data_IF_145250351190
#
_entry.id   IF_145250351190
#
_cell.length_a   1.000
_cell.length_b   1.000
_cell.length_c   1.000
_cell.angle_alpha   90.00
_cell.angle_beta   90.00
_cell.angle_gamma   90.00
#
_symmetry.space_group_name_H-M   'P 1'
#
loop_
_entity.id
_entity.type
_entity.pdbx_description
1 polymer ?
#
# COMPACT_ATOMS: atom_id res chain seq x y z
N UNK A 1 -13.45 -1.96 10.67
CA UNK A 1 -14.46 -1.86 11.97
C UNK A 1 -15.83 -2.60 11.56
N UNK A 2 -17.00 -3.22 12.14
CA UNK A 2 -18.28 -3.49 11.79
C UNK A 2 -19.16 -2.93 12.92
N UNK A 3 -20.17 -2.19 12.36
CA UNK A 3 -20.76 -0.69 13.51
C UNK A 3 -22.13 -1.87 13.09
N UNK A 4 -22.78 -1.67 14.63
CA UNK A 4 -24.34 -2.36 14.96
C UNK A 4 -25.21 -0.90 15.24
N UNK A 5 -25.65 0.02 14.41
CA UNK A 5 -25.79 1.29 14.32
C UNK A 5 -28.05 1.45 14.49
N UNK A 6 -28.10 0.23 15.00
CA UNK A 6 -29.76 -0.29 15.36
C UNK A 6 -30.30 1.21 16.18
N UNK A 7 -30.00 1.67 17.11
CA UNK A 7 -30.03 3.17 17.64
C UNK A 7 -29.24 3.87 17.03
N UNK A 8 -30.21 5.08 16.39
CA UNK A 8 -29.95 6.80 15.92
C UNK A 8 -28.83 7.44 16.93
N UNK A 9 -28.95 7.20 18.21
CA UNK A 9 -28.01 7.85 18.82
C UNK A 9 -26.97 7.23 19.58
N UNK A 10 -26.85 5.87 19.02
CA UNK A 10 -25.47 5.11 19.58
C UNK A 10 -24.85 4.18 18.28
N UNK A 11 -23.41 4.43 18.59
CA UNK A 11 -22.76 3.28 17.40
C UNK A 11 -22.21 2.11 18.66
N UNK A 12 -22.26 1.22 18.30
CA UNK A 12 -21.73 -0.06 18.75
C UNK A 12 -20.62 -1.04 17.82
N UNK A 13 -19.29 -0.69 17.90
CA UNK A 13 -18.55 -1.33 17.32
C UNK A 13 -18.29 -2.57 17.74
N UNK A 14 -18.17 -3.99 16.80
CA UNK A 14 -18.77 -5.61 17.29
C UNK A 14 -17.52 -6.24 16.41
N UNK A 15 -16.60 -5.67 15.39
CA UNK A 15 -15.88 -6.09 15.29
C UNK A 15 -14.53 -4.96 14.79
N UNK A 16 -13.30 -5.72 14.83
CA UNK A 16 -12.10 -4.19 15.16
C UNK A 16 -11.61 -4.79 13.22
N UNK A 17 -10.89 -3.69 12.97
CA UNK A 17 -9.90 -4.44 11.96
C UNK A 17 -8.58 -4.73 11.99
N UNK A 18 -7.90 -5.63 11.54
CA UNK A 18 -7.18 -6.24 11.57
C UNK A 18 -5.84 -5.42 12.10
N UNK A 19 -5.21 -6.00 13.05
CA UNK A 19 -3.90 -5.14 13.89
C UNK A 19 -4.19 -4.46 15.04
N UNK A 20 -5.97 -4.27 15.36
CA UNK A 20 -5.92 -2.87 16.13
C UNK A 20 -6.79 -3.70 17.17
N UNK A 21 -6.43 -2.79 18.35
CA UNK A 21 -6.75 -3.36 19.62
C UNK A 21 -7.96 -2.82 20.24
N UNK A 22 -8.89 -3.19 20.76
CA UNK A 22 -9.77 -1.52 21.27
C UNK A 22 -9.37 -0.31 21.82
N UNK A 23 -8.59 -0.73 22.85
CA UNK A 23 -7.69 0.37 23.34
C UNK A 23 -7.07 1.42 22.15
N UNK A 24 -6.50 0.32 21.01
CA UNK A 24 -5.36 1.69 20.16
C UNK A 24 -6.57 2.13 19.18
N UNK A 25 -7.78 1.20 18.78
CA UNK A 25 -9.10 2.00 18.15
C UNK A 25 -9.72 3.32 19.08
N UNK A 26 -10.03 2.76 20.30
CA UNK A 26 -10.52 4.32 20.99
C UNK A 26 -9.99 5.35 20.94
N UNK A 27 -8.43 5.24 21.36
CA UNK A 27 -7.24 6.51 21.05
C UNK A 27 -7.23 7.12 19.75
N UNK A 28 -7.62 6.39 18.68
CA UNK A 28 -7.40 6.84 17.43
C UNK A 28 -9.11 7.53 17.50
N UNK A 29 -10.14 6.97 18.02
CA UNK A 29 -11.59 7.54 17.98
C UNK A 29 -11.27 9.56 18.31
N UNK A 30 -10.61 8.96 19.77
CA UNK A 30 -9.95 10.39 20.79
C UNK A 30 -9.54 11.50 19.88
N UNK A 31 -8.71 10.84 19.36
CA UNK A 31 -7.77 11.94 18.50
C UNK A 31 -8.24 12.77 17.38
N UNK A 32 -9.37 11.76 16.69
CA UNK A 32 -10.29 12.35 15.93
C UNK A 32 -11.39 13.47 16.39
N UNK A 33 -11.87 12.97 17.81
CA UNK A 33 -12.67 13.65 18.38
C UNK A 33 -12.06 15.24 19.02
N UNK A 34 -11.04 14.90 19.69
CA UNK A 34 -9.91 16.47 20.12
C UNK A 34 -9.80 17.24 18.89
N UNK A 35 -9.10 16.51 17.68
CA UNK A 35 -9.23 17.12 16.39
C UNK A 35 -10.38 18.06 15.75
N UNK A 36 -11.36 17.86 16.22
CA UNK A 36 -12.60 18.48 15.57
C UNK A 36 -13.21 17.77 14.50
N UNK A 37 -12.80 16.44 14.19
CA UNK A 37 -12.81 15.96 12.96
C UNK A 37 -14.65 14.92 13.31
N UNK A 38 -14.97 14.29 14.62
CA UNK A 38 -15.75 13.57 14.24
C UNK A 38 -16.47 14.31 15.95
N UNK A 39 -17.85 14.27 16.10
CA UNK A 39 -18.57 14.58 17.11
C UNK A 39 -19.04 13.65 17.85
N UNK A 40 -19.04 13.07 19.42
CA UNK A 40 -18.86 12.19 20.05
C UNK A 40 -19.40 12.59 21.01
N UNK A 41 -20.18 12.12 21.98
CA UNK A 41 -20.21 12.90 23.76
C UNK A 41 -19.66 11.63 24.71
N UNK A 42 -19.41 10.62 24.48
CA UNK A 42 -18.61 9.21 24.93
C UNK A 42 -18.39 8.40 24.36
N UNK A 43 -16.85 7.52 24.51
CA UNK A 43 -17.17 6.04 23.81
C UNK A 43 -16.40 5.31 25.34
N UNK A 44 -17.05 4.08 25.62
CA UNK A 44 -16.55 3.25 26.61
C UNK A 44 -16.73 1.62 26.35
N UNK A 45 -15.74 1.40 26.76
CA UNK A 45 -15.23 0.02 26.14
C UNK A 45 -16.01 -1.29 27.17
N UNK A 46 -16.83 -2.28 26.65
CA UNK A 46 -17.76 -3.08 27.29
C UNK A 46 -16.97 -4.51 26.82
N UNK A 47 -16.00 -4.48 25.71
CA UNK A 47 -15.36 -5.92 25.55
C UNK A 47 -15.00 -6.73 26.44
N UNK A 48 -15.40 -8.32 26.54
CA UNK A 48 -15.27 -9.35 27.20
C UNK A 48 -14.72 -10.02 25.89
N UNK A 49 -15.39 -11.51 25.91
CA UNK A 49 -14.74 -12.55 24.75
C UNK A 49 -15.21 -11.78 23.39
N UNK A 50 -16.48 -11.22 23.51
CA UNK A 50 -16.61 -9.80 22.08
C UNK A 50 -16.47 -8.94 22.11
N UNK A 51 -15.91 -8.46 20.74
CA UNK A 51 -15.56 -6.69 21.42
C UNK A 51 -17.26 -5.67 21.39
N UNK A 52 -16.84 -4.91 22.13
CA UNK A 52 -18.19 -4.47 22.10
C UNK A 52 -17.75 -2.64 23.06
N UNK A 53 -17.40 -1.84 21.77
CA UNK A 53 -16.88 -0.16 22.44
C UNK A 53 -18.49 0.42 21.80
N UNK A 54 -18.77 1.04 22.64
CA UNK A 54 -19.74 1.89 22.74
C UNK A 54 -19.50 3.32 22.66
N UNK A 55 -19.96 4.48 21.58
CA UNK A 55 -19.82 5.40 20.79
C UNK A 55 -21.18 6.19 20.96
N UNK A 56 -22.35 6.67 21.97
CA UNK A 56 -22.82 8.14 22.22
C UNK A 56 -22.69 9.02 21.57
N UNK A 57 -23.81 9.52 20.71
CA UNK A 57 -23.94 10.80 19.91
C UNK A 57 -23.97 12.20 20.49
N UNK A 58 -23.88 13.18 20.50
CA UNK A 58 -24.34 14.33 21.10
C UNK A 58 -26.23 14.65 20.39
N UNK A 59 -26.60 15.60 21.46
CA UNK A 59 -27.94 16.40 20.55
C UNK A 59 -27.90 16.47 18.84
N UNK A 60 -28.87 15.99 18.02
CA UNK A 60 -28.64 16.53 17.26
C UNK A 60 -27.49 15.92 16.08
N UNK A 61 -26.59 14.72 16.32
CA UNK A 61 -26.49 14.42 15.70
C UNK A 61 -26.52 12.53 15.53
N UNK A 62 -26.37 11.95 14.06
CA UNK A 62 -26.94 10.82 14.15
C UNK A 62 -26.13 9.80 13.66
N UNK A 63 -26.03 8.81 14.13
CA UNK A 63 -25.05 7.45 13.65
C UNK A 63 -24.93 7.37 11.89
N UNK A 64 -25.89 7.53 11.27
CA UNK A 64 -25.70 7.68 9.70
C UNK A 64 -24.77 8.88 9.31
N UNK A 65 -24.97 9.97 10.15
CA UNK A 65 -23.76 11.15 9.51
C UNK A 65 -22.38 11.15 10.01
N UNK A 66 -22.35 9.78 11.49
CA UNK A 66 -21.02 9.91 12.18
C UNK A 66 -20.10 8.50 11.06
N UNK A 67 -20.80 7.48 10.63
CA UNK A 67 -20.30 6.43 10.28
C UNK A 67 -18.61 6.82 9.24
N UNK A 68 -19.88 7.64 8.12
CA UNK A 68 -18.19 8.04 7.25
C UNK A 68 -17.30 8.53 7.68
N UNK A 69 -17.37 9.43 9.04
CA UNK A 69 -16.03 9.98 9.03
C UNK A 69 -15.27 9.47 10.40
N UNK A 70 -16.11 8.45 11.35
CA UNK A 70 -15.08 7.27 11.83
C UNK A 70 -14.55 6.48 10.17
N UNK A 71 -14.90 5.95 9.64
CA UNK A 71 -13.83 5.27 8.59
C UNK A 71 -13.04 6.14 8.53
N UNK A 72 -13.41 7.41 7.81
CA UNK A 72 -12.54 8.40 7.08
C UNK A 72 -11.36 8.97 8.31
N UNK A 73 -11.76 9.09 9.60
CA UNK A 73 -10.52 9.67 10.45
C UNK A 73 -9.87 8.97 11.92
N UNK A 74 -10.65 7.75 11.77
CA UNK A 74 -9.91 6.64 12.58
C UNK A 74 -9.48 5.90 11.77
N UNK A 75 -9.22 4.69 12.79
CA UNK A 75 -8.83 3.08 12.77
C UNK A 75 -9.64 2.24 12.11
N UNK A 76 -10.83 3.36 12.29
CA UNK A 76 -12.35 2.19 11.98
C UNK A 76 -11.99 1.56 10.79
N UNK A 77 -11.21 2.00 9.62
CA UNK A 77 -11.01 1.34 8.22
C UNK A 77 -9.14 1.56 8.29
N UNK A 78 -8.43 0.64 7.62
CA UNK A 78 -7.11 0.66 7.80
C UNK A 78 -6.89 0.27 6.27
N UNK A 79 -5.85 0.68 5.81
CA UNK A 79 -5.22 -0.04 4.40
C UNK A 79 -3.98 -0.56 4.48
N UNK A 80 -4.33 -1.41 4.19
CA UNK A 80 -3.13 -3.04 3.76
C UNK A 80 -2.80 -2.54 2.52
N UNK A 81 -1.12 -2.64 2.43
CA UNK A 81 -0.38 -2.71 1.69
C UNK A 81 0.12 -4.50 1.57
N UNK A 82 -0.56 -4.85 0.15
CA UNK A 82 -0.47 -6.48 0.48
C UNK A 82 0.52 -6.36 -0.76
N UNK A 83 1.89 -6.92 -0.41
CA UNK A 83 3.15 -7.33 -1.19
C UNK A 83 3.46 -8.84 -0.77
N UNK A 84 3.12 -9.98 -1.80
CA UNK A 84 4.30 -10.96 -1.72
C UNK A 84 5.46 -11.11 -2.31
N UNK A 85 6.48 -11.14 -1.32
CA UNK A 85 7.47 -10.90 -1.17
C UNK A 85 8.12 -12.57 -0.28
N UNK A 86 8.51 -13.09 -1.27
CA UNK A 86 9.34 -14.69 -0.60
C UNK A 86 10.48 -14.84 -1.21
N UNK A 87 10.94 -15.98 -0.33
CA UNK A 87 12.20 -16.62 -0.50
C UNK A 87 12.50 -17.38 -1.57
N UNK A 88 13.06 -17.38 -3.10
CA UNK A 88 13.40 -18.42 -3.88
C UNK A 88 14.80 -18.83 -4.39
N UNK A 89 15.37 -19.78 -4.46
CA UNK A 89 16.70 -19.96 -4.89
C UNK A 89 17.54 -18.83 -3.75
N UNK A 90 17.29 -18.92 -2.88
CA UNK A 90 18.08 -17.98 -1.66
C UNK A 90 17.99 -16.26 -1.93
N UNK A 91 17.25 -16.25 -2.84
CA UNK A 91 17.12 -14.77 -3.57
C UNK A 91 15.83 -14.03 -2.70
N UNK A 92 15.04 -13.22 -2.52
CA UNK A 92 14.31 -12.29 -2.45
C UNK A 92 13.46 -11.71 -3.92
N UNK A 93 12.10 -12.27 -3.97
CA UNK A 93 11.60 -12.88 -5.22
C UNK A 93 10.03 -12.63 -5.10
N UNK A 94 9.37 -11.24 -5.56
CA UNK A 94 8.17 -10.49 -5.27
C UNK A 94 7.50 -11.34 -6.59
N UNK A 95 6.11 -12.12 -5.87
CA UNK A 95 5.19 -13.32 -6.57
C UNK A 95 3.93 -12.56 -6.78
N UNK A 96 2.87 -13.18 -7.68
CA UNK A 96 2.01 -13.45 -7.44
C UNK A 96 1.27 -14.42 -7.32
N UNK A 97 0.04 -14.55 -6.66
CA UNK A 97 -0.50 -16.01 -5.70
C UNK A 97 -0.56 -16.91 -6.80
N UNK A 98 -0.93 -16.54 -7.89
CA UNK A 98 -1.03 -17.73 -9.11
C UNK A 98 0.58 -18.34 -9.11
N UNK A 99 1.47 -17.88 -9.28
CA UNK A 99 2.77 -17.87 -9.38
C UNK A 99 3.08 -19.05 -8.14
N UNK A 100 2.69 -18.66 -7.08
CA UNK A 100 3.48 -19.54 -5.55
C UNK A 100 2.46 -20.57 -5.66
N UNK A 101 0.99 -20.58 -6.11
CA UNK A 101 0.42 -22.07 -6.04
C UNK A 101 0.99 -23.03 -6.80
N UNK A 102 1.35 -22.16 -8.42
CA UNK A 102 1.89 -23.08 -9.23
C UNK A 102 3.41 -23.86 -8.89
N UNK A 103 4.07 -23.02 -7.95
CA UNK A 103 5.30 -23.38 -7.53
C UNK A 103 5.24 -24.59 -6.48
N UNK A 104 4.09 -24.35 -5.84
CA UNK A 104 4.25 -25.33 -4.57
C UNK A 104 2.88 -26.62 -4.91
N UNK A 105 2.48 -26.80 -6.11
CA UNK A 105 1.68 -27.44 -6.64
C UNK A 105 2.51 -28.53 -7.75
N UNK A 106 3.88 -27.89 -8.53
CA UNK A 106 5.22 -28.59 -8.82
C UNK A 106 5.70 -29.35 -7.71
N UNK A 107 5.83 -28.15 -6.57
CA UNK A 107 7.16 -29.02 -5.53
C UNK A 107 6.38 -30.06 -4.69
N UNK A 108 5.00 -30.17 -4.68
CA UNK A 108 4.03 -31.10 -4.02
C UNK A 108 4.55 -32.45 -5.52
N UNK A 109 4.16 -32.39 -6.34
CA UNK A 109 4.03 -33.34 -7.40
C UNK A 109 5.30 -34.25 -7.66
N UNK A 110 6.67 -33.48 -7.24
CA UNK A 110 8.09 -33.90 -7.60
C UNK A 110 8.32 -34.85 -5.74
N UNK A 111 8.19 -34.22 -4.83
CA UNK A 111 8.51 -35.11 -3.56
C UNK A 111 7.00 -36.37 -3.73
N UNK A 112 6.42 -36.47 -3.80
CA UNK A 112 5.83 -37.69 -4.18
C UNK A 112 6.30 -38.33 -5.45
N UNK A 113 6.65 -37.77 -6.71
CA UNK A 113 7.51 -38.80 -7.21
C UNK A 113 8.50 -39.38 -6.12
N UNK A 114 9.25 -38.65 -5.67
CA UNK A 114 10.97 -38.81 -5.37
C UNK A 114 10.38 -39.69 -4.13
N UNK A 115 9.31 -39.84 -3.21
CA UNK A 115 9.08 -40.93 -2.48
C UNK A 115 8.70 -42.27 -3.43
N UNK A 116 7.89 -42.04 -4.17
CA UNK A 116 7.52 -43.41 -4.86
C UNK A 116 8.67 -43.94 -5.58
N UNK A 117 9.35 -43.15 -6.03
CA UNK A 117 10.74 -43.67 -6.42
C UNK A 117 11.84 -44.33 -5.50
N UNK A 118 11.89 -43.85 -4.53
CA UNK A 118 12.20 -44.26 -3.22
C UNK A 118 12.01 -45.80 -2.90
N UNK A 119 10.21 -45.49 -2.74
CA UNK A 119 9.96 -46.99 -2.28
C UNK A 119 10.20 -48.18 -3.62
N UNK A 120 10.02 -47.63 -4.44
CA UNK A 120 10.41 -48.50 -5.41
C UNK A 120 11.49 -49.07 -5.69
N UNK A 121 12.48 -48.39 -5.29
CA UNK A 121 14.12 -48.74 -5.34
C UNK A 121 14.18 -49.84 -3.96
N UNK A 122 13.52 -49.36 -2.97
CA UNK A 122 13.45 -50.40 -1.57
C UNK A 122 13.14 -51.70 -2.01
N UNK A 123 12.16 -51.88 -2.69
CA UNK A 123 11.03 -52.89 -3.05
C UNK A 123 11.93 -53.45 -4.26
N UNK A 124 12.74 -53.05 -5.24
CA UNK A 124 13.28 -53.75 -6.47
C UNK A 124 14.36 -54.07 -5.52
N UNK A 125 15.00 -53.79 -4.43
CA UNK A 125 16.08 -54.22 -3.84
C UNK A 125 15.55 -55.54 -3.19
N UNK A 126 15.11 -55.62 -2.49
CA UNK A 126 14.08 -56.20 -1.39
C UNK A 126 14.26 -57.74 -2.18
N UNK A 127 13.16 -57.21 -3.40
CA UNK A 127 12.83 -58.27 -4.66
C UNK A 127 13.82 -59.02 -5.20
N UNK A 128 15.20 -58.04 -5.20
CA UNK A 128 16.10 -59.05 -5.63
C UNK A 128 17.08 -59.97 -5.21
N UNK A 129 16.85 -59.62 -3.81
CA UNK A 129 17.40 -60.41 -2.49
C UNK A 129 16.71 -61.44 -2.66
N UNK A 130 15.67 -61.80 -2.47
CA UNK A 130 14.64 -62.60 -2.42
C UNK A 130 14.67 -63.80 -3.40
N UNK A 131 14.83 -63.13 -4.97
CA UNK A 131 15.22 -63.76 -5.89
C UNK A 131 15.99 -64.57 -6.34
N UNK A 132 17.49 -63.67 -5.37
CA UNK A 132 19.23 -64.88 -5.01
C UNK A 132 18.28 -66.01 -3.87
N UNK A 133 18.03 -65.09 -2.78
CA UNK A 133 17.85 -66.71 -1.80
C UNK A 133 16.74 -67.73 -2.71
N UNK A 134 15.64 -67.22 -3.35
CA UNK A 134 14.98 -68.32 -3.86
C UNK A 134 16.20 -69.05 -4.67
N UNK A 135 16.50 -68.43 -5.75
CA UNK A 135 17.40 -69.08 -6.93
C UNK A 135 18.75 -70.19 -6.34
N UNK A 136 19.19 -69.35 -4.93
CA UNK A 136 20.08 -70.08 -4.80
C UNK A 136 19.79 -71.37 -3.47
N UNK A 137 18.96 -71.40 -3.08
CA UNK A 137 18.07 -72.70 -2.61
C UNK A 137 17.69 -73.89 -3.28
N UNK A 138 16.47 -73.06 -4.38
CA UNK A 138 15.52 -73.74 -5.56
C UNK A 138 16.48 -74.78 -5.95
N UNK A 139 17.73 -74.10 -6.40
CA UNK A 139 18.77 -74.93 -7.80
C UNK A 139 19.67 -75.37 -7.24
N UNK A 140 19.84 -75.71 -5.90
CA UNK A 140 20.79 -75.82 -4.62
C UNK A 140 22.11 -75.51 -4.75
N UNK A 141 22.30 -73.95 -5.27
CA UNK A 141 23.44 -73.51 -5.66
C UNK A 141 24.13 -73.84 -4.19
N UNK A 142 23.90 -74.04 -2.84
CA UNK A 142 24.75 -73.97 -1.58
C UNK A 142 25.62 -75.56 -2.31
N UNK A 143 25.10 -76.42 -2.38
CA UNK A 143 25.86 -77.57 -2.23
C UNK A 143 26.83 -77.73 -3.50
N UNK A 144 26.43 -77.03 -4.57
CA UNK A 144 27.71 -76.83 -5.70
C UNK A 144 29.39 -76.29 -4.74
N UNK A 145 29.22 -75.59 -3.61
CA UNK A 145 30.13 -74.87 -2.88
C UNK A 145 30.97 -75.78 -1.81
N UNK A 146 30.31 -76.97 -1.74
CA UNK A 146 30.71 -77.88 -0.20
C UNK A 146 32.33 -78.27 -0.55
N UNK A 147 32.71 -78.46 -1.58
CA UNK A 147 34.04 -79.54 -1.93
C UNK A 147 35.05 -78.12 -2.23
N UNK A 148 34.88 -76.86 -2.35
CA UNK A 148 35.38 -75.54 -2.23
C UNK A 148 36.74 -75.51 -1.55
N UNK A 149 37.50 -75.17 -1.49
CA UNK A 149 38.79 -74.66 -0.52
C UNK A 149 39.05 -73.28 -0.28
N UNK A 150 38.70 -72.42 -0.40
CA UNK A 150 39.00 -71.35 -0.50
C UNK A 150 37.79 -70.31 -0.88
N UNK A 151 37.63 -69.39 0.28
CA UNK A 151 36.51 -68.00 -0.10
C UNK A 151 36.58 -67.45 -1.28
N UNK A 152 37.70 -67.39 -2.33
CA UNK A 152 37.33 -67.08 -3.80
C UNK A 152 36.90 -67.59 -4.55
N UNK A 153 37.15 -69.25 -4.40
CA UNK A 153 36.14 -70.27 -5.27
C UNK A 153 34.92 -70.35 -5.12
N UNK A 154 35.09 -70.48 -3.15
CA UNK A 154 33.29 -70.16 -3.36
C UNK A 154 32.28 -69.03 -4.01
N UNK A 155 33.17 -67.78 -3.45
CA UNK A 155 32.77 -67.03 -4.60
C UNK A 155 32.51 -67.13 -6.02
N UNK A 156 33.31 -67.48 -6.96
CA UNK A 156 33.20 -67.69 -7.85
C UNK A 156 31.94 -68.88 -8.54
N UNK A 157 32.11 -69.77 -7.89
CA UNK A 157 31.21 -70.91 -7.63
C UNK A 157 29.34 -70.90 -7.84
N UNK A 158 29.19 -69.83 -6.77
CA UNK A 158 27.88 -68.70 -6.46
C UNK A 158 28.11 -68.25 -7.42
N UNK A 159 28.55 -66.68 -7.52
CA UNK A 159 28.29 -66.42 -9.09
C UNK A 159 28.09 -67.41 -10.13
N UNK A 160 28.58 -68.30 -10.71
CA UNK A 160 28.80 -69.10 -11.91
C UNK A 160 27.31 -69.92 -11.79
N UNK A 161 26.99 -70.41 -10.76
CA UNK A 161 25.77 -70.81 -10.56
C UNK A 161 24.72 -70.41 -11.02
N UNK A 162 24.56 -68.86 -10.85
CA UNK A 162 23.65 -67.72 -11.01
C UNK A 162 23.34 -67.58 -12.71
N UNK A 163 24.69 -67.53 -13.07
CA UNK A 163 24.78 -67.40 -14.48
C UNK A 163 23.62 -67.83 -15.74
N UNK A 164 22.87 -69.06 -15.24
CA UNK A 164 21.79 -69.30 -16.28
C UNK A 164 20.43 -68.52 -15.83
N UNK A 165 21.00 -67.91 -14.75
CA UNK A 165 19.22 -67.20 -14.21
C UNK A 165 19.19 -66.06 -14.43
N UNK A 166 20.28 -65.24 -15.46
CA UNK A 166 20.46 -63.74 -15.18
C UNK A 166 19.61 -63.09 -15.83
N UNK A 167 18.42 -63.27 -16.54
CA UNK A 167 17.36 -63.01 -16.86
C UNK A 167 16.61 -62.65 -15.69
N UNK A 168 16.29 -63.41 -14.84
CA UNK A 168 15.47 -63.32 -13.63
C UNK A 168 16.38 -62.05 -12.47
N UNK A 169 17.46 -61.95 -13.01
CA UNK A 169 18.12 -60.85 -11.70
C UNK A 169 17.74 -59.51 -12.35
N UNK A 170 17.54 -58.86 -11.50
CA UNK A 170 16.96 -57.06 -11.45
C UNK A 170 18.47 -56.23 -11.55
N UNK A 171 19.64 -57.01 -11.14
CA UNK A 171 21.00 -56.21 -11.19
C UNK A 171 21.85 -57.61 -10.90
N UNK A 172 23.15 -57.54 -11.82
CA UNK A 172 24.06 -58.33 -11.42
C UNK A 172 24.79 -58.52 -9.75
N UNK A 173 25.27 -59.57 -9.51
CA UNK A 173 25.16 -60.20 -8.11
C UNK A 173 26.54 -59.48 -7.85
N UNK A 174 26.65 -58.96 -6.49
CA UNK A 174 27.87 -58.30 -5.68
C UNK A 174 28.44 -58.91 -4.49
N UNK A 175 29.38 -58.70 -4.40
CA UNK A 175 29.98 -59.58 -3.15
C UNK A 175 29.31 -59.66 -1.80
N UNK A 176 28.60 -58.72 -1.41
CA UNK A 176 28.01 -58.26 -0.43
C UNK A 176 26.71 -59.46 -0.06
N UNK A 177 25.99 -59.44 -1.66
CA UNK A 177 25.11 -60.33 -2.17
C UNK A 177 25.31 -61.56 -1.59
N UNK A 178 26.56 -62.31 -2.07
CA UNK A 178 27.15 -63.73 -2.13
C UNK A 178 26.99 -63.66 -0.19
N UNK A 179 27.81 -63.08 0.17
CA UNK A 179 28.08 -62.92 1.87
C UNK A 179 26.44 -62.99 2.11
N UNK A 180 25.33 -62.65 1.87
CA UNK A 180 24.52 -62.57 2.77
C UNK A 180 23.60 -63.91 2.20
N UNK A 181 23.87 -64.56 1.29
CA UNK A 181 23.54 -65.78 0.71
C UNK A 181 24.06 -67.04 1.31
N UNK A 182 25.90 -66.85 1.91
CA UNK A 182 25.83 -67.63 2.55
C UNK A 182 25.92 -67.77 4.39
N UNK A 183 25.19 -66.75 4.36
CA UNK A 183 24.60 -66.45 5.83
C UNK A 183 23.38 -67.23 5.93
N UNK A 184 22.53 -67.22 5.37
CA UNK A 184 21.08 -68.01 4.87
C UNK A 184 21.42 -69.38 6.48
N UNK A 185 20.22 -69.10 7.11
CA UNK A 185 20.19 -70.30 7.99
C UNK A 185 19.54 -71.79 7.42
N UNK A 186 20.22 -72.88 7.58
CA UNK A 186 20.19 -74.72 6.71
C UNK A 186 18.35 -74.33 7.35
N UNK A 187 17.82 -73.70 8.40
CA UNK A 187 16.57 -73.47 8.77
C UNK A 187 15.30 -73.30 7.35
N UNK A 188 16.29 -72.07 7.01
CA UNK A 188 14.87 -71.65 6.28
C UNK A 188 15.06 -72.42 4.94
N UNK A 189 15.92 -73.66 4.37
CA UNK A 189 15.69 -74.16 3.46
C UNK A 189 14.23 -75.30 3.03
N UNK A 190 13.31 -74.71 3.91
CA UNK A 190 12.32 -75.91 4.24
C UNK A 190 11.41 -75.66 3.12
N UNK A 191 10.13 -76.33 2.44
CA UNK A 191 9.26 -76.08 1.63
C UNK A 191 8.14 -75.03 2.32
N UNK A 192 8.03 -74.54 3.29
CA UNK A 192 7.31 -73.55 4.39
C UNK A 192 8.14 -72.19 3.98
N UNK A 193 9.45 -72.11 4.06
CA UNK A 193 10.41 -70.48 4.00
C UNK A 193 9.68 -70.73 2.53
N UNK A 194 10.11 -71.56 1.52
CA UNK A 194 10.09 -71.43 0.13
C UNK A 194 8.75 -71.27 -0.31
N UNK A 195 7.37 -71.26 0.51
CA UNK A 195 5.80 -71.05 -0.29
C UNK A 195 6.27 -69.53 0.42
N UNK A 196 6.64 -69.50 2.09
CA UNK A 196 6.54 -68.31 2.29
C UNK A 196 7.35 -66.93 1.98
N UNK A 197 8.55 -66.91 0.30
CA UNK A 197 9.23 -66.45 -0.08
C UNK A 197 8.17 -66.48 -0.97
N UNK A 198 7.76 -67.35 -1.86
CA UNK A 198 7.13 -66.75 -3.06
C UNK A 198 5.78 -66.24 -2.97
N UNK A 199 5.09 -66.12 -1.68
CA UNK A 199 4.22 -65.37 -1.07
C UNK A 199 4.22 -63.71 -1.06
N UNK A 200 5.66 -63.46 -0.84
CA UNK A 200 6.26 -62.46 -0.15
C UNK A 200 6.86 -61.50 -1.81
N UNK A 201 7.40 -62.35 -2.23
CA UNK A 201 7.68 -62.01 -4.09
C UNK A 201 6.88 -61.57 -4.50
N UNK A 202 5.28 -61.80 -4.62
CA UNK A 202 4.08 -62.22 -5.44
C UNK A 202 3.82 -60.50 -4.80
N UNK A 203 3.78 -60.35 -2.87
CA UNK A 203 3.05 -59.20 -2.50
C UNK A 203 4.00 -58.29 -3.05
N UNK A 204 5.65 -58.16 -3.18
CA UNK A 204 6.19 -57.14 -3.31
C UNK A 204 6.30 -56.70 -5.06
N UNK A 205 5.85 -57.93 -5.58
CA UNK A 205 5.78 -57.54 -7.52
C UNK A 205 4.53 -56.66 -7.17
N UNK A 206 3.22 -57.07 -6.66
CA UNK A 206 2.06 -56.26 -6.59
C UNK A 206 1.73 -54.95 -6.13
N UNK A 207 2.96 -54.28 -4.89
CA UNK A 207 3.15 -53.26 -4.95
C UNK A 207 3.86 -52.03 -5.87
N UNK A 208 5.06 -52.59 -6.27
CA UNK A 208 5.64 -52.19 -7.51
C UNK A 208 4.84 -51.99 -8.52
N UNK A 209 3.79 -53.11 -9.16
CA UNK A 209 2.64 -52.41 -10.37
C UNK A 209 1.96 -51.61 -9.58
N UNK A 210 1.53 -51.18 -7.99
CA UNK A 210 0.72 -50.10 -7.73
C UNK A 210 1.60 -49.11 -7.58
N UNK A 211 2.64 -48.83 -7.33
CA UNK A 211 3.92 -47.73 -7.76
C UNK A 211 4.10 -46.90 -9.29
N UNK A 212 4.23 -48.21 -9.86
CA UNK A 212 4.61 -48.19 -11.53
C UNK A 212 3.12 -47.28 -12.11
N UNK A 213 1.72 -47.32 -11.52
CA UNK A 213 0.26 -46.65 -11.66
C UNK A 213 0.78 -45.19 -11.14
N UNK A 214 0.80 -45.34 -10.16
CA UNK A 214 0.83 -43.94 -9.08
C UNK A 214 2.04 -42.99 -9.89
N UNK A 215 3.28 -43.81 -10.23
CA UNK A 215 4.03 -43.10 -11.19
C UNK A 215 3.62 -41.73 -12.59
N UNK A 216 2.94 -43.01 -12.98
CA UNK A 216 2.60 -42.26 -14.69
C UNK A 216 0.86 -41.70 -13.66
N UNK A 217 0.52 -41.37 -12.87
CA UNK A 217 -0.59 -40.78 -12.61
C UNK A 217 -0.59 -39.68 -11.11
N UNK A 218 0.97 -39.18 -11.22
CA UNK A 218 1.37 -38.89 -10.03
C UNK A 218 0.37 -37.19 -9.42
N UNK A 219 -0.28 -36.59 -10.76
CA UNK A 219 -1.12 -35.64 -10.77
C UNK A 219 -2.40 -36.00 -9.73
N UNK A 220 -3.15 -36.83 -10.00
CA UNK A 220 -3.49 -37.23 -9.37
C UNK A 220 -3.82 -38.10 -7.78
N UNK A 221 -2.66 -38.71 -7.69
CA UNK A 221 -1.99 -38.64 -6.02
C UNK A 221 -1.39 -37.18 -5.53
N UNK A 222 -1.29 -36.58 -6.01
CA UNK A 222 -1.47 -34.90 -5.43
C UNK A 222 -2.49 -34.53 -5.27
N UNK A 223 -3.52 -34.94 -5.84
CA UNK A 223 -4.68 -34.55 -5.94
C UNK A 223 -5.62 -35.04 -4.16
N UNK A 224 -5.46 -36.83 -4.57
CA UNK A 224 -5.97 -37.66 -3.84
C UNK A 224 -5.43 -36.86 -2.13
N UNK A 225 -4.29 -36.99 -2.00
CA UNK A 225 -3.07 -36.14 -1.41
C UNK A 225 -3.60 -35.12 0.11
N UNK A 226 -4.22 -33.83 -1.11
CA UNK A 226 -4.74 -32.83 -0.78
C UNK A 226 -5.98 -32.41 -0.31
N UNK A 227 -6.80 -33.82 -1.19
CA UNK A 227 -8.67 -33.88 -0.50
C UNK A 227 -8.28 -34.87 0.98
N UNK A 228 -7.57 -35.72 0.94
CA UNK A 228 -7.01 -36.27 2.17
C UNK A 228 -6.89 -35.97 3.58
N UNK A 229 -5.58 -34.37 3.23
CA UNK A 229 -5.45 -33.54 3.84
C UNK A 229 -6.87 -32.41 4.53
N UNK A 230 -7.54 -31.92 3.41
CA UNK A 230 -8.49 -31.49 3.52
C UNK A 230 -9.37 -31.89 4.67
N UNK A 231 -9.60 -33.60 4.23
CA UNK A 231 -10.42 -33.74 5.53
C UNK A 231 -10.38 -34.15 6.51
N UNK A 232 -8.69 -33.73 7.18
CA UNK A 232 -8.75 -33.11 8.42
C UNK A 232 -8.78 -32.15 9.26
N UNK A 233 -9.36 -30.93 8.30
CA UNK A 233 -10.03 -30.01 8.87
C UNK A 233 -11.36 -30.47 9.08
N UNK A 234 -12.22 -29.65 10.32
CA UNK A 234 -13.34 -29.50 10.56
C UNK A 234 -14.30 -28.97 9.52
N UNK A 235 -15.22 -28.84 9.06
CA UNK A 235 -16.18 -28.12 8.68
C UNK A 235 -16.17 -26.38 8.81
N UNK A 236 -16.70 -26.44 10.38
CA UNK A 236 -16.54 -24.94 11.08
C UNK A 236 -15.10 -24.23 10.87
N UNK A 237 -13.56 -24.76 10.71
CA UNK A 237 -13.05 -24.42 10.21
C UNK A 237 -12.12 -23.77 8.69
N UNK A 238 -13.45 -24.04 7.81
CA UNK A 238 -13.07 -24.32 6.68
C UNK A 238 -14.21 -23.13 6.05
N UNK A 239 -15.03 -22.12 7.25
CA UNK A 239 -15.80 -21.29 7.12
C UNK A 239 -15.22 -19.85 6.86
N UNK A 240 -15.31 -19.20 5.79
CA UNK A 240 -14.89 -17.79 5.84
C UNK A 240 -15.46 -16.83 6.94
N UNK A 241 -14.31 -15.95 7.49
CA UNK A 241 -14.64 -15.47 8.18
C UNK A 241 -15.28 -13.77 8.38
N UNK A 242 -14.40 -13.68 6.74
CA UNK A 242 -14.23 -12.44 6.48
C UNK A 242 -15.39 -12.19 5.03
N UNK A 243 -16.08 -10.49 5.19
CA UNK A 243 -16.72 -10.36 3.70
C UNK A 243 -16.55 -9.42 2.94
N UNK A 244 -15.94 -10.11 1.88
CA UNK A 244 -15.49 -9.08 0.47
C UNK A 244 -16.81 -8.22 0.21
N UNK A 245 -16.52 -6.62 0.22
CA UNK A 245 -17.44 -5.65 0.12
C UNK A 245 -16.66 -4.67 -0.64
N UNK A 246 -17.27 -3.52 -1.47
CA UNK A 246 -16.51 -2.84 -1.78
C UNK A 246 -17.09 -1.36 -0.97
N UNK A 247 -15.61 -0.90 -0.74
CA UNK A 247 -15.89 0.44 -0.23
C UNK A 247 -15.95 1.49 -0.75
N UNK A 248 -17.10 2.25 -1.30
CA UNK A 248 -16.36 3.79 -2.07
C UNK A 248 -15.49 4.22 -0.50
N UNK A 249 -14.63 4.81 -1.26
CA UNK A 249 -13.16 5.47 -0.54
C UNK A 249 -14.67 6.99 -0.23
N UNK A 250 -15.04 7.10 0.99
CA UNK A 250 -15.67 8.61 1.46
C UNK A 250 -14.31 9.17 1.67
N UNK A 251 -14.17 10.60 -0.36
CA UNK A 251 -13.30 11.41 0.04
C UNK A 251 -13.93 12.06 0.80
N UNK A 252 -12.78 12.49 1.77
CA UNK A 252 -12.79 12.88 3.28
C UNK A 252 -13.25 14.37 2.80
N UNK A 253 -12.60 15.25 2.07
CA UNK A 253 -12.89 16.33 1.43
C UNK A 253 -14.16 16.71 1.11
N UNK A 254 -14.90 15.30 -0.37
CA UNK A 254 -16.12 15.71 -0.05
C UNK A 254 -17.46 15.90 0.58
N UNK A 255 -17.36 15.67 1.83
CA UNK A 255 -18.42 15.22 2.91
C UNK A 255 -18.14 16.59 3.82
N UNK A 256 -17.14 17.05 4.04
CA UNK A 256 -16.54 18.30 4.42
C UNK A 256 -17.14 19.46 3.66
N UNK A 257 -18.68 20.19 4.55
CA UNK A 257 -19.31 21.12 4.49
C UNK A 257 -18.57 22.28 4.78
N UNK A 258 -18.04 23.21 4.01
CA UNK A 258 -17.34 24.87 3.87
C UNK A 258 -18.14 25.71 4.87
N UNK A 259 -18.23 25.48 6.20
CA UNK A 259 -19.49 25.94 7.02
C UNK A 259 -18.49 27.00 8.50
N UNK A 260 -17.01 26.50 8.57
CA UNK A 260 -16.28 27.67 9.43
C UNK A 260 -15.43 29.04 8.52
N UNK A 261 -15.87 30.11 9.21
CA UNK A 261 -15.38 31.26 8.59
C UNK A 261 -13.78 31.79 9.17
N UNK A 262 -13.21 31.62 8.17
CA UNK A 262 -12.27 32.70 8.02
C UNK A 262 -12.13 33.79 8.06
N UNK A 263 -11.49 34.81 9.07
CA UNK A 263 -11.75 35.96 9.47
C UNK A 263 -10.36 36.59 9.48
N UNK A 264 -10.39 37.79 9.08
CA UNK A 264 -9.29 38.90 8.81
C UNK A 264 -9.61 40.17 9.24
N UNK A 265 -8.77 40.27 10.46
CA UNK A 265 -8.99 41.86 11.44
C UNK A 265 -7.93 42.67 11.09
N UNK A 266 -8.40 43.67 11.64
CA UNK A 266 -7.66 45.57 11.09
C UNK A 266 -6.21 45.17 11.98
N UNK A 267 -6.24 44.33 12.99
CA UNK A 267 -4.93 44.21 13.40
C UNK A 267 -3.83 43.41 12.28
N UNK A 268 -4.19 42.62 11.03
CA UNK A 268 -3.26 41.71 10.33
C UNK A 268 -3.44 40.66 10.44
N UNK A 269 -4.51 40.02 11.47
CA UNK A 269 -4.57 38.80 11.96
C UNK A 269 -5.40 37.74 11.18
N UNK A 270 -4.91 36.56 10.56
CA UNK A 270 -6.07 35.67 9.45
C UNK A 270 -6.50 34.43 10.31
N UNK A 271 -7.24 33.62 10.68
CA UNK A 271 -7.82 32.47 10.90
C UNK A 271 -9.05 32.25 11.41
N UNK A 272 -9.27 31.35 11.40
CA UNK A 272 -10.63 30.48 12.22
C UNK A 272 -11.39 30.66 13.57
N UNK A 273 -9.91 31.51 14.43
CA UNK A 273 -10.12 31.75 15.67
C UNK A 273 -10.08 33.14 15.93
N UNK A 274 -9.85 33.92 15.40
CA UNK A 274 -9.87 35.20 14.67
C UNK A 274 -11.49 36.01 14.93
N UNK A 275 -11.67 36.36 15.87
CA UNK A 275 -13.07 37.21 16.57
C UNK A 275 -13.75 38.57 16.42
N UNK A 276 -12.95 38.72 15.31
CA UNK A 276 -13.22 40.50 14.94
C UNK A 276 -12.71 40.48 13.86
N UNK A 277 -13.11 41.50 12.58
CA UNK A 277 -12.37 41.60 11.20
C UNK A 277 -14.06 40.83 10.64
N UNK A 278 -13.27 41.51 9.71
CA UNK A 278 -14.24 40.77 8.15
C UNK A 278 -14.03 39.74 7.55
N UNK A 279 -15.24 38.92 7.55
CA UNK A 279 -15.62 37.18 7.00
C UNK A 279 -14.58 37.46 5.05
N UNK A 280 -12.99 36.80 5.19
CA UNK A 280 -13.12 36.54 4.27
C UNK A 280 -13.72 35.34 3.39
N UNK A 281 -13.92 34.33 3.32
CA UNK A 281 -14.40 33.20 3.18
C UNK A 281 -14.53 31.60 4.25
N UNK A 282 -15.22 30.85 3.74
CA UNK A 282 -15.75 29.66 4.54
C UNK A 282 -15.31 29.16 4.14
N UNK A 283 -14.32 28.20 5.12
CA UNK A 283 -13.14 26.84 4.86
C UNK A 283 -13.66 25.63 4.95
N UNK A 284 -13.14 24.46 4.91
CA UNK A 284 -12.90 23.09 6.02
C UNK A 284 -11.68 23.18 6.97
N UNK A 285 -11.11 22.46 7.59
CA UNK A 285 -9.62 22.03 7.97
C UNK A 285 -8.99 22.09 7.32
N UNK A 286 -9.67 21.24 6.49
CA UNK A 286 -8.87 20.59 5.27
C UNK A 286 -8.15 21.74 3.69
N UNK A 287 -8.81 22.44 3.72
CA UNK A 287 -8.56 23.75 2.62
C UNK A 287 -7.15 24.28 2.91
N UNK A 288 -6.46 24.18 1.81
CA UNK A 288 -5.47 25.40 2.11
C UNK A 288 -5.78 27.04 1.35
N UNK A 289 -5.45 27.74 2.08
CA UNK A 289 -5.02 29.30 1.63
C UNK A 289 -4.35 29.90 1.28
N UNK A 290 -4.44 30.83 -0.31
CA UNK A 290 -3.63 31.37 -0.97
C UNK A 290 -3.47 32.43 0.09
N UNK A 291 -2.65 33.37 0.44
CA UNK A 291 -2.37 34.59 1.27
C UNK A 291 -1.31 35.51 0.29
N UNK A 292 -1.62 36.78 0.05
CA UNK A 292 -0.96 37.65 -0.63
C UNK A 292 -0.38 38.85 0.17
N UNK A 293 0.18 38.87 1.00
CA UNK A 293 0.63 40.14 1.70
C UNK A 293 0.56 41.15 1.30
N UNK A 294 0.73 42.50 1.71
CA UNK A 294 0.77 44.09 1.65
C UNK A 294 2.13 44.38 1.33
N UNK A 295 3.11 43.06 1.34
CA UNK A 295 4.72 43.50 0.92
C UNK A 295 5.24 43.27 -0.54
N UNK A 296 4.03 42.03 -1.08
CA UNK A 296 3.86 41.34 -2.13
C UNK A 296 4.33 39.98 -1.85
N UNK A 297 4.73 39.44 -0.57
CA UNK A 297 5.17 37.93 -0.70
C UNK A 297 3.83 37.44 -0.20
N UNK A 298 3.83 36.71 -1.21
CA UNK A 298 2.65 35.34 -1.26
C UNK A 298 2.95 33.78 -0.25
N UNK A 299 2.27 33.25 0.18
CA UNK A 299 2.34 32.04 0.94
C UNK A 299 1.08 31.31 0.72
N UNK A 300 1.29 30.00 0.52
CA UNK A 300 -0.15 29.14 0.94
C UNK A 300 0.36 28.05 2.21
N UNK A 301 -0.75 27.99 2.79
CA UNK A 301 -0.48 27.23 3.89
C UNK A 301 -1.89 26.67 4.25
N UNK A 302 -2.00 25.71 5.19
CA UNK A 302 -3.24 25.44 5.87
C UNK A 302 -3.96 25.77 6.56
N UNK A 303 -5.42 25.59 6.47
CA UNK A 303 -6.31 27.21 7.39
C UNK A 303 -5.38 27.13 8.74
N UNK A 304 -5.16 28.23 9.11
CA UNK A 304 -4.76 28.75 10.32
C UNK A 304 -5.82 29.09 11.11
N UNK A 305 -5.51 28.49 12.66
CA UNK A 305 -6.30 28.86 14.12
C UNK A 305 -6.32 30.62 14.24
N UNK A 306 -5.10 31.05 13.58
CA UNK A 306 -4.65 32.31 14.62
C UNK A 306 -2.88 32.65 13.44
N UNK A 307 -3.12 33.80 12.48
CA UNK A 307 -1.87 33.98 11.55
C UNK A 307 -1.64 35.44 11.34
N UNK A 308 -0.31 35.62 11.72
CA UNK A 308 -0.50 37.30 11.08
C UNK A 308 0.09 37.02 9.70
N UNK A 309 -0.72 38.28 9.22
CA UNK A 309 -0.34 37.98 8.01
C UNK A 309 0.08 40.10 7.19
N UNK A 310 0.41 40.78 8.29
CA UNK A 310 0.61 42.33 8.20
C UNK A 310 -0.69 42.62 7.54
N UNK A 311 -0.82 44.17 7.91
CA UNK A 311 -1.97 45.32 7.75
C UNK A 311 -1.83 45.34 6.36
N UNK A 312 -3.18 45.53 5.48
CA UNK A 312 -3.61 45.62 4.04
C UNK A 312 -3.22 44.38 3.04
N UNK A 313 -3.54 42.80 3.56
CA UNK A 313 -3.73 41.98 2.89
C UNK A 313 -4.13 42.60 1.11
N UNK A 314 -3.12 42.07 0.33
CA UNK A 314 -3.90 42.45 -0.65
C UNK A 314 -5.19 40.95 -1.24
N UNK A 315 -4.66 40.38 -1.27
CA UNK A 315 -5.71 39.01 -1.65
C UNK A 315 -5.53 37.83 -0.43
N UNK A 316 -6.83 37.16 -0.65
CA UNK A 316 -7.27 35.92 -0.14
C UNK A 316 -7.70 34.76 -0.21
N UNK A 317 -7.38 33.52 -1.07
CA UNK A 317 -8.79 32.26 -1.62
C UNK A 317 -8.11 31.36 -1.28
N UNK A 318 -8.95 30.28 -1.48
CA UNK A 318 -9.13 28.71 -1.32
C UNK A 318 -7.34 28.69 -2.32
N UNK A 319 -6.45 27.57 -1.65
CA UNK A 319 -5.56 27.40 -2.48
C UNK A 319 -5.77 26.17 -4.08
N UNK A 320 -6.35 26.15 -4.23
CA UNK A 320 -6.86 25.10 -5.46
C UNK A 320 -6.00 25.40 -6.72
N UNK A 321 -5.26 24.54 -7.31
CA UNK A 321 -4.60 23.93 -8.43
C UNK A 321 -5.60 24.91 -9.93
N UNK A 322 -7.20 24.57 -10.02
CA UNK A 322 -7.94 25.18 -10.91
C UNK A 322 -8.10 26.53 -10.71
N UNK A 323 -8.51 27.26 -9.48
CA UNK A 323 -8.51 28.51 -8.45
C UNK A 323 -7.75 29.36 -8.77
N UNK A 324 -6.35 28.86 -8.28
CA UNK A 324 -5.37 30.50 -8.14
C UNK A 324 -4.18 30.48 -9.65
N UNK A 325 -4.61 29.00 -10.21
CA UNK A 325 -3.60 29.32 -11.77
C UNK A 325 -4.70 29.78 -12.74
N UNK A 326 -5.92 29.97 -12.67
CA UNK A 326 -6.87 31.26 -13.77
C UNK A 326 -6.43 32.53 -13.15
N UNK A 327 -5.86 32.60 -11.95
CA UNK A 327 -6.03 34.43 -11.25
C UNK A 327 -4.84 35.00 -11.88
N UNK A 328 -5.48 35.86 -12.83
CA UNK A 328 -4.54 37.23 -13.19
C UNK A 328 -4.07 37.85 -12.24
N UNK A 329 -2.58 38.40 -11.94
CA UNK A 329 -2.44 39.14 -10.84
C UNK A 329 -1.58 40.24 -11.42
N UNK A 330 -2.42 41.20 -11.39
CA UNK A 330 -1.71 42.51 -12.29
C UNK A 330 -1.07 43.44 -10.83
N UNK A 331 0.34 42.99 -10.83
CA UNK A 331 0.82 43.95 -9.90
C UNK A 331 2.04 44.68 -10.43
N UNK A 332 1.69 46.04 -9.71
CA UNK A 332 2.20 47.37 -9.78
C UNK A 332 3.24 47.94 -8.68
N UNK A 333 4.84 47.75 -8.98
CA UNK A 333 5.41 48.10 -8.24
C UNK A 333 6.55 48.88 -8.50
N UNK A 334 7.29 49.66 -7.73
CA UNK A 334 8.38 50.37 -7.85
C UNK A 334 9.71 50.33 -7.20
N UNK A 335 10.79 51.11 -8.26
CA UNK A 335 12.23 50.94 -7.70
C UNK A 335 12.23 51.77 -6.65
N UNK A 336 12.63 51.60 -5.29
CA UNK A 336 13.07 52.11 -4.56
C UNK A 336 14.24 53.37 -4.55
N UNK A 337 15.10 53.08 -5.55
CA UNK A 337 16.55 53.58 -5.82
C UNK A 337 16.14 54.81 -6.92
N UNK A 338 15.17 54.63 -7.34
CA UNK A 338 15.33 55.33 -8.94
C UNK A 338 13.69 55.95 -8.74
N UNK A 339 12.93 55.77 -8.37
CA UNK A 339 11.34 55.80 -8.64
C UNK A 339 11.07 55.13 -9.46
N UNK A 340 11.10 54.21 -10.65
CA UNK A 340 10.70 53.85 -11.90
C UNK A 340 9.42 53.05 -11.13
N UNK A 341 8.56 52.88 -11.97
CA UNK A 341 7.54 51.90 -11.61
C UNK A 341 6.94 50.71 -12.67
N UNK A 342 7.08 49.79 -12.67
CA UNK A 342 6.67 48.51 -13.45
C UNK A 342 5.46 48.06 -13.34
N UNK A 343 4.95 47.25 -14.47
CA UNK A 343 3.62 46.72 -14.43
C UNK A 343 4.38 45.02 -14.83
N UNK A 344 3.34 44.11 -13.88
CA UNK A 344 3.58 42.47 -14.07
C UNK A 344 1.73 41.85 -14.00
N UNK A 345 1.85 41.69 -15.36
CA UNK A 345 0.80 40.72 -15.37
C UNK A 345 1.20 39.27 -15.13
N UNK A 346 0.98 38.20 -14.20
CA UNK A 346 0.81 36.92 -14.56
C UNK A 346 -0.20 36.12 -13.82
N UNK A 347 0.00 34.55 -13.74
CA UNK A 347 -0.81 33.63 -13.37
C UNK A 347 0.45 33.05 -12.55
N UNK A 348 0.33 32.26 -11.26
CA UNK A 348 0.46 31.53 -10.01
C UNK A 348 0.34 30.09 -10.26
N UNK A 349 0.82 29.18 -11.51
CA UNK A 349 1.09 27.89 -11.62
C UNK A 349 1.11 26.69 -11.01
N UNK A 350 1.99 27.02 -9.97
CA UNK A 350 2.29 26.31 -8.85
C UNK A 350 3.05 26.77 -7.36
N UNK A 351 2.78 26.19 -6.47
CA UNK A 351 3.89 26.73 -5.24
C UNK A 351 3.89 25.95 -4.15
N UNK A 352 5.04 25.68 -3.58
CA UNK A 352 5.25 24.92 -2.00
C UNK A 352 4.67 25.18 -1.06
N UNK A 353 3.82 23.87 0.10
CA UNK A 353 3.34 24.73 1.09
C UNK A 353 4.29 25.59 1.80
N UNK A 354 3.95 26.73 2.96
CA UNK A 354 4.72 27.37 3.73
C UNK A 354 5.78 27.75 3.64
N UNK A 355 5.63 27.90 1.81
CA UNK A 355 6.98 28.59 1.64
C UNK A 355 6.49 30.19 0.94
N UNK A 356 7.16 31.01 1.47
CA UNK A 356 7.04 32.41 0.89
C UNK A 356 8.23 32.54 -0.36
N UNK A 357 7.05 33.68 -1.44
CA UNK A 357 7.39 33.87 -2.57
C UNK A 357 7.37 35.53 -2.82
N UNK A 358 7.84 36.18 -3.58
CA UNK A 358 7.46 37.69 -3.97
C UNK A 358 7.39 37.86 -5.57
N UNK A 359 5.70 38.67 -5.13
CA UNK A 359 5.18 39.19 -6.29
C UNK A 359 6.11 39.70 -7.28
N UNK A 360 6.85 41.35 -6.81
CA UNK A 360 8.15 42.07 -7.51
C UNK A 360 9.49 41.39 -7.15
N UNK A 361 10.57 41.80 -8.29
CA UNK A 361 11.44 41.37 -8.01
C UNK A 361 12.22 41.91 -6.45
N UNK A 362 12.99 41.06 -5.97
CA UNK A 362 13.80 41.68 -4.79
C UNK A 362 13.97 42.61 -4.25
N UNK A 363 13.79 43.82 -3.35
CA UNK A 363 13.87 44.82 -3.25
C UNK A 363 12.92 46.04 -3.49
N UNK A 364 11.98 45.70 -4.59
CA UNK A 364 10.66 46.36 -4.92
C UNK A 364 9.77 46.37 -4.17
N UNK A 365 9.00 47.52 -4.13
CA UNK A 365 8.11 48.50 -3.61
C UNK A 365 6.67 47.82 -3.96
N UNK A 366 5.76 46.93 -3.63
CA UNK A 366 4.57 46.79 -4.38
C UNK A 366 3.78 48.10 -4.41
N UNK A 367 3.05 48.90 -4.78
CA UNK A 367 2.47 49.78 -4.91
C UNK A 367 0.53 49.42 -5.18
N UNK A 368 0.51 48.46 -5.92
CA UNK A 368 -0.33 48.20 -6.25
C UNK A 368 -0.62 46.70 -6.97
N UNK A 369 -2.08 45.61 -6.36
CA UNK A 369 -2.21 44.28 -6.59
C UNK A 369 -3.68 44.39 -7.22
N UNK A 370 -3.86 44.00 -8.05
CA UNK A 370 -5.26 43.74 -9.21
C UNK A 370 -5.45 42.66 -9.36
N UNK A 371 -6.98 42.18 -9.54
CA UNK A 371 -7.38 40.85 -10.37
C UNK A 371 -8.13 40.75 -11.09
N UNK A 372 -8.40 41.99 -11.44
CA UNK A 372 -9.50 42.74 -12.79
C UNK A 372 -8.67 42.39 -14.10
N UNK A 373 -9.54 41.10 -15.10
CA UNK A 373 -8.69 41.65 -16.93
C UNK A 373 -8.42 43.07 -17.39
N UNK A 374 -8.57 43.94 -16.49
CA UNK A 374 -8.96 45.33 -16.93
C UNK A 374 -9.46 46.11 -16.63
N UNK A 375 -8.36 47.32 -16.45
CA UNK A 375 -8.70 48.45 -15.54
C UNK A 375 -7.87 49.34 -15.67
N UNK A 376 -7.99 50.94 -15.31
CA UNK A 376 -7.03 52.06 -15.62
C UNK A 376 -6.70 52.80 -14.66
N UNK A 377 -5.24 53.37 -14.22
CA UNK A 377 -4.64 53.79 -13.31
C UNK A 377 -3.80 55.14 -13.49
N UNK A 378 -3.84 56.15 -12.69
CA UNK A 378 -2.90 56.83 -13.30
C UNK A 378 -2.01 56.96 -11.80
N UNK A 379 -0.65 57.09 -12.67
CA UNK A 379 0.94 57.30 -11.91
C UNK A 379 1.29 58.83 -11.63
N UNK A 380 1.06 59.34 -10.60
CA UNK A 380 1.71 60.99 -9.82
C UNK A 380 3.04 60.58 -9.36
N UNK A 381 3.80 61.92 -10.41
CA UNK A 381 5.38 61.58 -10.46
C UNK A 381 5.32 62.39 -9.52
N UNK A 382 6.61 63.00 -8.70
CA UNK A 382 7.27 63.87 -8.10
C UNK A 382 7.51 64.94 -8.49
N UNK A 383 7.35 66.38 -8.31
CA UNK A 383 7.40 67.71 -9.15
C UNK A 383 9.37 67.53 -8.89
N UNK A 384 9.56 67.39 -9.98
CA UNK A 384 11.60 68.18 -9.88
C UNK A 384 11.40 69.04 -10.79
N UNK A 385 12.71 69.84 -11.15
CA UNK A 385 12.79 70.81 -11.67
C UNK A 385 13.10 70.57 -13.29
N UNK A 386 12.92 69.22 -14.10
CA UNK A 386 12.99 69.05 -15.34
C UNK A 386 12.06 68.19 -15.75
N UNK A 387 10.68 68.08 -14.46
CA UNK A 387 9.64 66.68 -15.37
C UNK A 387 8.42 68.21 -15.29
N UNK A 388 7.78 67.74 -16.34
CA UNK A 388 6.77 68.96 -16.77
C UNK A 388 5.52 67.94 -17.29
N UNK A 389 5.60 66.72 -16.84
CA UNK A 389 4.51 65.69 -16.53
C UNK A 389 4.79 65.28 -15.12
N UNK A 390 3.25 65.62 -14.77
CA UNK A 390 3.16 65.48 -13.33
C UNK A 390 2.41 64.16 -13.07
N UNK A 391 1.72 63.52 -14.18
CA UNK A 391 0.61 62.31 -13.81
C UNK A 391 0.31 61.69 -15.16
N UNK A 392 0.28 60.49 -15.84
CA UNK A 392 0.14 59.95 -16.84
C UNK A 392 -0.89 58.72 -16.44
N UNK A 393 -1.75 58.54 -17.40
CA UNK A 393 -2.75 57.43 -17.25
C UNK A 393 -2.46 56.24 -17.96
N UNK A 394 -2.91 55.48 -17.47
CA UNK A 394 -2.36 54.13 -18.14
C UNK A 394 -3.88 53.19 -18.09
N UNK A 395 -3.84 51.89 -19.20
CA UNK A 395 -4.73 51.10 -18.82
C UNK A 395 -4.10 49.57 -19.06
N UNK A 396 -3.95 48.78 -17.98
CA UNK A 396 -3.49 47.83 -17.52
C UNK A 396 -4.04 46.76 -19.10
N UNK A 397 -5.20 46.84 -20.05
CA UNK A 397 -5.14 46.17 -20.88
C UNK A 397 -4.14 45.86 -22.19
N UNK A 398 -3.18 47.08 -21.96
CA UNK A 398 -2.12 47.87 -23.00
C UNK A 398 -1.10 47.20 -22.61
N UNK A 399 -0.92 45.93 -21.55
CA UNK A 399 0.24 44.72 -20.99
C UNK A 399 -0.11 43.35 -21.60
N UNK A 400 0.67 42.83 -21.67
CA UNK A 400 0.94 41.09 -21.78
C UNK A 400 0.78 40.80 -20.58
N UNK A 401 0.45 38.79 -20.66
CA UNK A 401 0.85 38.46 -19.57
C UNK A 401 2.31 38.08 -19.51
N UNK A 402 3.68 38.19 -18.42
CA UNK A 402 4.67 38.02 -18.36
C UNK A 402 4.30 36.26 -17.54
N UNK A 403 5.65 35.42 -17.45
CA UNK A 403 5.76 34.26 -16.41
C UNK A 403 5.62 35.37 -14.98
N UNK A 404 5.63 34.47 -13.74
CA UNK A 404 5.48 34.94 -12.45
C UNK A 404 7.17 35.43 -12.03
N UNK A 405 8.16 34.84 -12.45
CA UNK A 405 9.89 35.21 -12.29
C UNK A 405 10.05 36.36 -13.17
N UNK A 406 9.45 36.40 -13.93
CA UNK A 406 9.66 37.73 -15.31
C UNK A 406 9.59 39.09 -14.73
N UNK A 407 11.00 39.87 -15.23
CA UNK A 407 10.95 41.46 -14.82
C UNK A 407 9.31 42.03 -15.54
N UNK A 408 8.89 42.99 -14.57
CA UNK A 408 7.93 43.84 -15.41
C UNK A 408 7.90 45.00 -16.48
N UNK A 409 7.23 45.46 -17.38
CA UNK A 409 7.62 45.99 -18.65
C UNK A 409 7.47 47.53 -17.26
N UNK A 410 8.55 48.56 -17.31
CA UNK A 410 8.63 49.79 -17.41
C UNK A 410 7.12 50.61 -17.57
N UNK A 411 6.81 51.38 -17.14
CA UNK A 411 5.70 52.30 -17.11
C UNK A 411 6.26 53.68 -17.08
N UNK A 412 7.30 54.13 -16.52
CA UNK A 412 7.93 55.43 -16.96
C UNK A 412 9.20 55.78 -15.87
N UNK A 413 9.97 56.75 -17.04
CA UNK A 413 11.41 57.01 -16.68
C UNK A 413 10.95 58.12 -15.86
N UNK A 414 10.12 58.58 -14.80
CA UNK A 414 9.75 59.72 -13.65
C UNK A 414 9.27 58.71 -12.51
N UNK A 415 10.07 59.50 -11.64
CA UNK A 415 10.13 59.40 -10.20
C UNK A 415 8.29 59.09 -9.75
N UNK A 416 8.05 58.04 -9.58
CA UNK A 416 6.29 57.90 -9.34
C UNK A 416 6.33 58.32 -7.64
N UNK A 417 5.52 59.31 -7.22
CA UNK A 417 4.76 59.18 -5.72
C UNK A 417 3.70 58.50 -5.37
N UNK A 418 2.82 58.02 -6.18
CA UNK A 418 1.64 57.67 -5.70
C UNK A 418 1.05 57.32 -7.02
N UNK A 419 0.13 55.78 -7.42
CA UNK A 419 -0.88 55.31 -7.99
C UNK A 419 -2.37 55.51 -7.56
N UNK A 420 -2.84 56.22 -8.18
CA UNK A 420 -4.57 56.35 -8.46
C UNK A 420 -5.10 55.46 -8.89
N UNK A 421 -6.19 54.36 -8.98
CA UNK A 421 -6.65 53.54 -9.92
C UNK A 421 -7.89 54.06 -9.59
N UNK A 422 -8.80 53.87 -10.97
CA UNK A 422 -10.05 53.98 -11.24
C UNK A 422 -11.41 52.95 -11.21
N UNK A 423 -11.92 53.24 -9.83
CA UNK A 423 -12.81 52.55 -9.50
C UNK A 423 -14.23 52.12 -10.34
N UNK A 424 -14.33 50.74 -10.74
CA UNK A 424 -15.99 50.51 -11.27
C UNK A 424 -16.54 49.04 -10.54
N UNK A 425 -15.68 48.58 -9.59
CA UNK A 425 -16.42 47.33 -8.76
C UNK A 425 -15.97 47.01 -8.04
N UNK A 426 -16.42 46.07 -6.87
CA UNK A 426 -16.09 45.10 -5.85
C UNK A 426 -15.18 44.61 -6.35
N UNK A 427 -13.71 44.18 -5.89
CA UNK A 427 -12.60 42.91 -6.40
C UNK A 427 -13.27 41.52 -5.56
N UNK A 428 -13.59 40.53 -6.25
CA UNK A 428 -13.14 39.39 -5.17
C UNK A 428 -12.07 38.94 -4.40
N UNK A 429 -12.21 38.87 -3.33
CA UNK A 429 -10.63 38.53 -2.67
C UNK A 429 -9.63 39.33 -2.18
N UNK A 430 -9.97 40.54 -2.73
CA UNK A 430 -9.26 41.89 -2.63
C UNK A 430 -9.56 42.61 -1.36
N UNK A 431 -8.94 42.59 -0.19
CA UNK A 431 -9.00 43.93 0.78
C UNK A 431 -8.57 45.48 0.52
N UNK A 432 -9.80 46.02 0.21
CA UNK A 432 -9.62 47.42 0.59
C UNK A 432 -9.31 48.15 1.72
N UNK A 433 -8.07 48.34 1.82
CA UNK A 433 -7.54 48.46 3.29
C UNK A 433 -8.37 49.36 3.48
N UNK A 434 -9.11 49.78 5.00
CA UNK A 434 -9.39 50.51 5.85
C UNK A 434 -8.59 52.36 5.52
N UNK A 435 -9.92 52.74 5.30
CA UNK A 435 -9.36 54.49 4.84
C UNK A 435 -8.79 54.97 6.27
#
# INVERSE_FOLDING_TARGET
>A
AKFDMSDEKKIIITELPVDTTSESLMNSIENAYKAGRIKISSIDDYTTDHCQIEIKLPRGVYAKDIEKALYAYTDCEKSISCQMLVIRDNMPVAMTATEIIKYYAKKLTAIIKDELEYDQGRLTEELHARTLERIFIEERIYKKIEQMKTAEDVVKAVKKGFVPFKAELVRDISDEDVETLLRIPIRRISLFDINKNKDQVAAINKQLKEISRKLKHLKDCAVDYLEGMLKKFKEEELVRHTQIQKFNVVDVKAVAKRDIPLRYDDKGYLGTGVSGGAEVLRVTPYDRIFILRRSGIYTVCDVPQKLFVDTGMWYCNLAEKDVISKVLFTVIYRDPKNGYCYIKKCRIPSWIMNRDYLMAPDGMEVLHVDTREKFTFTLKYKKKPRVKILSEDFDSANFEEKGHKAQGVRLSDHDTESISVQSADAQIGLFEGSK
#
